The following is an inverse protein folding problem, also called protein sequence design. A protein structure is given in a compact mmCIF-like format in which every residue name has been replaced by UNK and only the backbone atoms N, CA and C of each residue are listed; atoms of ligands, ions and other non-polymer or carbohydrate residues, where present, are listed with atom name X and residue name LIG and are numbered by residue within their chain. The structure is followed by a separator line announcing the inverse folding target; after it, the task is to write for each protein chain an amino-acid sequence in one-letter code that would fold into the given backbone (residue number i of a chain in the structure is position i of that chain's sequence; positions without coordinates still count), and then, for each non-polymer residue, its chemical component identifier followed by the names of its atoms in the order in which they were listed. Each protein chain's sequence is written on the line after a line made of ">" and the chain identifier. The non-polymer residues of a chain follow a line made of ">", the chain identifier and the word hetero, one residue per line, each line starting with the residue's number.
data_IF_553868624092
#
_entry.id   IF_553868624092
#
_cell.length_a   1.000
_cell.length_b   1.000
_cell.length_c   1.000
_cell.angle_alpha   90.00
_cell.angle_beta   90.00
_cell.angle_gamma   90.00
#
_symmetry.space_group_name_H-M   'P 1'
#
loop_
_entity.id
_entity.type
_entity.pdbx_description
1 polymer ?
#
# COMPACT_ATOMS: atom_id res chain seq x y z
N UNK A 1 -46.32 31.45 25.04
CA UNK A 1 -45.68 30.87 25.47
C UNK A 1 -45.36 29.96 23.99
N UNK A 2 -44.35 30.15 23.18
CA UNK A 2 -43.81 29.48 21.48
C UNK A 2 -42.57 30.34 20.92
N UNK A 3 -41.63 30.08 21.94
CA UNK A 3 -40.16 30.27 21.54
C UNK A 3 -39.40 29.55 22.10
N UNK A 4 -39.14 28.04 22.05
CA UNK A 4 -38.15 27.31 22.96
C UNK A 4 -37.92 25.84 22.21
N UNK A 5 -38.65 25.89 20.93
CA UNK A 5 -38.92 24.74 19.59
C UNK A 5 -37.48 25.18 18.56
N UNK A 6 -36.96 26.02 18.72
CA UNK A 6 -36.08 26.29 17.15
C UNK A 6 -34.79 26.01 17.70
N UNK A 7 -34.02 25.90 18.78
CA UNK A 7 -32.65 25.96 19.42
C UNK A 7 -32.53 24.67 19.16
N UNK A 8 -33.48 23.38 19.56
CA UNK A 8 -32.94 22.04 19.86
C UNK A 8 -32.73 21.66 18.27
N UNK A 9 -33.08 22.21 17.40
CA UNK A 9 -33.27 21.61 15.85
C UNK A 9 -31.61 22.12 15.12
N UNK A 10 -31.07 23.25 16.15
CA UNK A 10 -29.33 23.14 15.12
C UNK A 10 -28.80 22.77 15.77
N UNK A 11 -28.49 21.58 16.56
CA UNK A 11 -27.36 21.18 17.36
C UNK A 11 -27.71 19.18 17.33
N UNK A 12 -28.59 19.42 15.98
CA UNK A 12 -28.25 17.88 15.01
C UNK A 12 -27.92 18.06 13.98
N UNK A 13 -27.14 18.99 13.62
CA UNK A 13 -26.26 19.11 12.08
C UNK A 13 -25.30 19.25 12.19
N UNK A 14 -24.21 19.13 13.32
CA UNK A 14 -22.57 18.99 13.29
C UNK A 14 -23.13 17.70 12.56
N UNK A 15 -22.27 17.61 11.08
CA UNK A 15 -21.85 16.53 10.50
C UNK A 15 -20.37 16.25 11.52
N UNK A 16 -20.66 15.25 11.84
CA UNK A 16 -19.56 14.01 12.72
C UNK A 16 -18.33 14.48 11.38
N UNK A 17 -17.75 14.66 11.82
CA UNK A 17 -16.18 15.13 10.64
C UNK A 17 -16.06 13.78 10.71
N UNK A 18 -16.13 12.71 9.36
CA UNK A 18 -16.11 11.71 9.78
C UNK A 18 -14.44 11.94 9.23
N UNK A 19 -13.40 11.68 9.99
CA UNK A 19 -12.55 11.50 9.17
C UNK A 19 -11.53 10.66 8.24
N UNK A 20 -11.80 10.91 7.51
CA UNK A 20 -12.08 9.66 5.96
C UNK A 20 -10.43 9.17 6.43
N UNK A 21 -10.85 8.37 7.01
CA UNK A 21 -9.28 7.29 6.98
C UNK A 21 -8.22 7.78 5.86
N UNK A 22 -7.47 7.71 6.11
CA UNK A 22 -6.00 7.94 4.88
C UNK A 22 -6.31 5.84 4.14
N UNK A 23 -6.71 5.97 2.98
CA UNK A 23 -6.37 4.61 2.51
C UNK A 23 -5.44 3.64 2.33
N UNK A 24 -4.07 4.64 2.70
CA UNK A 24 -2.58 3.81 2.24
C UNK A 24 -1.93 3.81 3.11
N UNK A 25 -2.12 4.08 4.76
CA UNK A 25 -1.69 3.72 5.36
C UNK A 25 -1.04 2.56 5.59
N UNK A 26 0.40 2.21 6.32
CA UNK A 26 1.48 0.75 6.11
C UNK A 26 2.56 0.95 4.68
N UNK A 27 2.73 0.00 4.87
CA UNK A 27 4.09 -0.64 3.76
C UNK A 27 3.23 -0.54 2.34
N UNK A 28 3.67 -0.34 1.29
CA UNK A 28 3.41 -0.45 0.39
C UNK A 28 4.00 -1.12 -0.68
N UNK A 29 3.40 -1.64 -1.72
CA UNK A 29 4.28 -2.78 -2.47
C UNK A 29 5.15 -1.78 -3.65
N UNK A 30 6.60 -2.43 -3.63
CA UNK A 30 7.69 -1.89 -4.47
C UNK A 30 7.68 -2.54 -5.40
N UNK A 31 6.78 -2.17 -6.69
CA UNK A 31 7.06 -2.62 -7.88
C UNK A 31 8.68 -3.71 -8.40
N UNK A 32 8.38 -4.98 -8.87
CA UNK A 32 7.92 -5.88 -9.55
C UNK A 32 6.81 -6.68 -8.17
N UNK A 33 7.16 -6.17 -6.64
CA UNK A 33 6.72 -7.27 -5.65
C UNK A 33 5.73 -6.44 -5.30
N UNK A 34 4.40 -7.23 -6.33
CA UNK A 34 3.22 -6.57 -5.55
C UNK A 34 2.26 -5.72 -6.89
N UNK A 35 0.77 -6.02 -6.09
CA UNK A 35 0.15 -4.84 -7.37
C UNK A 35 -0.49 -3.46 -6.22
N UNK A 36 -0.53 -2.56 -6.75
CA UNK A 36 -0.60 -1.18 -6.23
C UNK A 36 -0.66 -1.30 -4.59
N UNK A 37 -1.41 -1.65 -3.44
CA UNK A 37 -1.09 -1.91 -2.27
C UNK A 37 -1.29 -3.27 -1.91
N UNK A 38 -1.50 -4.30 -2.60
CA UNK A 38 -1.45 -6.05 -2.65
C UNK A 38 0.11 -6.39 -2.02
N UNK A 39 0.71 -6.61 -1.49
CA UNK A 39 2.17 -6.95 -1.41
C UNK A 39 2.49 -8.50 -1.66
N UNK A 40 3.56 -8.67 -2.20
CA UNK A 40 3.86 -10.05 -2.63
C UNK A 40 4.74 -11.20 -1.62
N UNK A 41 4.52 -11.83 -1.95
CA UNK A 41 5.31 -13.08 -0.61
C UNK A 41 6.67 -12.85 -1.13
N UNK A 42 6.72 -12.85 -2.59
CA UNK A 42 8.13 -12.33 -3.13
C UNK A 42 8.86 -11.47 -2.44
N UNK A 43 10.96 -11.41 -2.50
CA UNK A 43 11.68 -10.64 -1.32
C UNK A 43 12.43 -10.43 -2.61
N UNK A 44 13.28 -9.04 -2.43
CA UNK A 44 14.58 -8.51 -2.52
C UNK A 44 15.53 -9.76 -2.32
N UNK A 45 16.58 -10.07 -3.45
CA UNK A 45 17.51 -10.72 -2.73
C UNK A 45 18.80 -10.63 -2.31
N UNK A 46 19.24 -11.01 -0.93
CA UNK A 46 20.31 -10.63 -0.95
C UNK A 46 21.14 -9.32 -0.94
N UNK A 47 21.16 -8.72 -0.35
CA UNK A 47 21.95 -6.83 -0.76
C UNK A 47 21.31 -6.41 -1.97
N UNK A 48 20.28 -6.43 -2.10
CA UNK A 48 19.31 -5.70 -3.62
C UNK A 48 19.18 -4.74 -2.57
N UNK A 49 18.75 -3.44 -3.39
CA UNK A 49 17.99 -2.41 -2.80
C UNK A 49 16.94 -1.89 -3.86
N UNK A 50 15.88 -1.31 -3.44
CA UNK A 50 14.97 -1.32 -4.04
C UNK A 50 14.51 0.30 -3.67
N UNK A 51 13.94 0.99 -4.81
CA UNK A 51 13.16 2.28 -4.35
C UNK A 51 12.58 2.60 -5.07
N UNK A 52 11.27 3.59 -4.59
CA UNK A 52 10.24 3.66 -5.44
C UNK A 52 9.68 4.89 -5.02
N UNK A 53 9.37 5.29 -5.89
CA UNK A 53 8.42 6.53 -5.95
C UNK A 53 6.72 6.53 -6.61
N UNK A 54 6.18 7.06 -5.74
CA UNK A 54 4.74 6.79 -6.05
C UNK A 54 3.60 7.97 -6.00
N UNK A 55 2.41 8.33 -6.83
CA UNK A 55 2.01 9.31 -6.78
C UNK A 55 0.51 8.89 -7.10
N UNK A 56 -0.61 9.15 -6.09
CA UNK A 56 -1.70 8.84 -6.29
C UNK A 56 -2.97 10.47 -6.19
N UNK A 57 -3.50 10.19 -7.00
CA UNK A 57 -4.74 11.72 -6.69
C UNK A 57 -5.75 10.96 -7.10
N UNK A 58 -7.07 11.19 -5.96
CA UNK A 58 -7.96 11.02 -5.48
C UNK A 58 -8.84 11.81 -5.93
N UNK A 59 -10.55 11.94 -6.30
CA UNK A 59 -11.41 13.04 -6.21
C UNK A 59 -12.39 13.32 -5.22
N UNK A 60 -12.56 11.91 -4.76
CA UNK A 60 -13.67 12.28 -3.15
C UNK A 60 -12.99 11.53 -2.30
N UNK A 61 -12.60 12.01 -1.41
CA UNK A 61 -12.35 13.49 -0.93
C UNK A 61 -10.80 13.78 -1.48
N UNK A 62 -10.58 14.93 -2.47
CA UNK A 62 -10.00 15.48 -2.93
C UNK A 62 -8.55 15.60 -2.26
N UNK A 63 -7.73 14.87 -2.64
CA UNK A 63 -6.31 14.71 -2.46
C UNK A 63 -5.15 14.39 -3.03
N UNK A 64 -4.08 15.19 -3.09
CA UNK A 64 -2.76 14.13 -3.55
C UNK A 64 -2.06 13.79 -2.62
N UNK A 65 -1.71 12.39 -3.22
CA UNK A 65 -0.82 11.81 -1.70
C UNK A 65 0.59 11.59 -2.59
N UNK A 66 2.11 11.56 -2.65
CA UNK A 66 3.38 11.19 -2.81
C UNK A 66 3.80 10.56 -1.53
N UNK A 67 4.22 9.10 -2.18
CA UNK A 67 5.40 8.22 -1.28
C UNK A 67 6.26 7.91 -1.91
N UNK A 68 7.50 7.73 -1.04
CA UNK A 68 8.91 7.22 -1.03
C UNK A 68 8.89 5.72 -0.58
N UNK A 69 9.64 5.28 -1.07
CA UNK A 69 9.95 3.61 -0.87
C UNK A 69 11.16 3.19 -0.67
N UNK A 70 11.59 2.60 -0.06
CA UNK A 70 12.96 1.62 0.24
C UNK A 70 12.76 0.35 0.58
N UNK A 71 13.66 -0.32 -0.13
CA UNK A 71 13.54 -1.88 0.57
C UNK A 71 15.15 -2.64 0.16
N UNK A 72 15.49 -3.15 1.14
CA UNK A 72 16.82 -4.28 1.31
C UNK A 72 16.74 -5.29 1.44
N UNK A 73 17.13 -6.31 0.86
CA UNK A 73 17.40 -8.06 1.16
C UNK A 73 18.22 -8.27 2.20
N UNK A 74 18.09 -8.21 3.32
CA UNK A 74 18.61 -8.80 4.40
C UNK A 74 19.23 -10.18 3.85
N UNK A 75 18.47 -11.02 3.29
CA UNK A 75 18.73 -12.38 2.93
C UNK A 75 17.27 -12.79 2.17
N UNK A 76 17.58 -13.51 1.02
CA UNK A 76 17.17 -14.33 0.10
C UNK A 76 15.32 -14.47 0.46
N UNK A 77 15.13 -14.55 1.86
CA UNK A 77 13.74 -14.70 2.62
C UNK A 77 12.89 -13.31 3.33
N UNK A 78 14.78 -12.53 3.19
CA UNK A 78 14.06 -11.37 4.69
C UNK A 78 14.36 -10.43 3.71
N UNK A 79 13.43 -9.17 3.97
CA UNK A 79 13.11 -7.69 3.39
C UNK A 79 13.27 -7.11 4.35
N UNK A 80 13.66 -5.64 4.66
CA UNK A 80 13.23 -4.74 5.19
C UNK A 80 12.64 -3.79 4.83
N UNK A 81 11.67 -2.90 4.74
CA UNK A 81 11.18 -1.96 3.54
C UNK A 81 10.93 -0.53 5.02
N UNK A 82 10.81 0.40 3.76
CA UNK A 82 10.24 1.64 4.52
C UNK A 82 9.17 2.30 3.87
N UNK A 83 8.37 3.11 4.12
CA UNK A 83 7.56 4.18 3.36
C UNK A 83 7.42 5.21 3.75
N UNK A 84 7.48 6.28 2.94
CA UNK A 84 7.37 7.85 3.75
C UNK A 84 6.69 8.55 2.85
N UNK A 85 5.51 8.53 3.27
CA UNK A 85 4.35 9.57 2.48
C UNK A 85 4.19 10.76 3.17
N UNK A 86 3.81 11.21 2.18
CA UNK A 86 3.34 12.94 1.82
C UNK A 86 2.00 12.92 1.57
N UNK A 87 0.94 14.28 2.20
CA UNK A 87 -0.16 14.32 1.30
C UNK A 87 -0.23 15.67 1.07
N UNK A 88 -1.25 15.65 0.03
CA UNK A 88 -1.12 17.94 -0.66
C UNK A 88 -2.45 17.50 -0.77
N UNK A 89 -2.82 18.97 -0.14
CA UNK A 89 -4.45 19.09 -0.49
C UNK A 89 -5.47 18.81 0.31
N UNK A 90 -4.97 18.16 1.37
CA UNK A 90 -6.48 17.30 2.02
C UNK A 90 -6.95 18.40 3.18
N UNK A 91 -8.54 18.72 2.84
CA UNK A 91 -9.04 20.11 3.48
C UNK A 91 -7.96 21.20 4.11
N UNK A 92 -7.62 21.59 2.95
CA UNK A 92 -6.30 22.97 2.61
C UNK A 92 -5.54 22.11 3.37
N UNK A 93 -4.83 21.21 3.95
CA UNK A 93 -3.99 20.95 4.50
C UNK A 93 -2.77 19.95 3.85
N UNK A 94 -1.64 20.36 3.91
CA UNK A 94 -0.73 19.48 3.19
C UNK A 94 0.28 18.78 4.61
N UNK A 95 1.33 17.96 4.78
CA UNK A 95 2.28 17.12 5.16
C UNK A 95 2.44 15.80 5.20
N UNK A 96 3.52 15.54 5.98
CA UNK A 96 4.13 13.86 6.18
C UNK A 96 2.69 13.41 6.66
N UNK A 97 2.31 12.12 6.69
CA UNK A 97 1.91 11.03 7.42
C UNK A 97 2.82 10.18 8.36
N UNK A 98 2.85 9.82 9.21
CA UNK A 98 3.66 8.79 10.13
C UNK A 98 4.17 8.12 8.60
N UNK A 99 5.86 7.42 9.12
CA UNK A 99 6.63 7.09 8.04
C UNK A 99 6.39 5.48 8.70
N UNK A 100 6.17 4.40 7.51
CA UNK A 100 6.22 3.01 7.91
C UNK A 100 7.46 2.17 7.52
N UNK A 101 7.88 1.82 8.54
CA UNK A 101 8.76 0.58 8.54
C UNK A 101 8.48 -0.84 8.54
N UNK A 102 8.80 -2.01 8.17
CA UNK A 102 8.58 -3.16 8.63
C UNK A 102 9.72 -4.77 7.65
N UNK A 103 9.65 -5.19 8.37
CA UNK A 103 10.25 -7.02 7.85
C UNK A 103 9.29 -7.56 7.36
N UNK A 104 9.37 -7.96 6.17
CA UNK A 104 8.70 -9.38 5.90
C UNK A 104 9.57 -10.33 5.28
N UNK A 105 8.96 -11.67 5.87
CA UNK A 105 9.59 -12.84 6.03
C UNK A 105 8.89 -13.85 5.28
N UNK A 106 9.91 -14.33 3.83
CA UNK A 106 9.13 -15.51 2.98
C UNK A 106 9.46 -16.50 3.97
N UNK A 107 8.68 -17.20 4.88
CA UNK A 107 8.29 -19.25 5.53
C UNK A 107 8.77 -20.00 4.27
N UNK A 108 7.78 -19.87 3.15
CA UNK A 108 7.88 -20.85 2.25
C UNK A 108 7.52 -20.24 0.71
N UNK A 109 8.66 -20.92 -0.54
CA UNK A 109 8.85 -20.47 -1.67
C UNK A 109 7.20 -21.37 -2.28
N UNK A 110 7.18 -20.67 -3.63
CA UNK A 110 5.73 -21.46 -4.00
C UNK A 110 6.69 -22.91 -4.81
N UNK A 111 5.67 -23.71 -4.87
CA UNK A 111 5.83 -25.24 -5.45
C UNK A 111 4.82 -25.27 -6.33
N UNK A 112 4.38 -26.47 -6.90
CA UNK A 112 3.86 -27.09 -7.85
C UNK A 112 2.21 -26.84 -7.16
N UNK A 113 1.94 -26.98 -6.15
CA UNK A 113 0.73 -27.36 -5.81
C UNK A 113 0.35 -25.41 -4.81
N UNK A 114 1.59 -25.52 -4.09
CA UNK A 114 0.72 -24.51 -2.75
C UNK A 114 1.85 -23.42 -3.14
N UNK A 115 1.30 -22.36 -2.60
CA UNK A 115 1.53 -20.82 -3.14
C UNK A 115 2.78 -20.31 -2.00
N UNK A 116 3.47 -19.29 -2.30
CA UNK A 116 4.59 -19.15 -2.11
C UNK A 116 3.86 -18.12 -0.41
N UNK A 117 4.32 -18.55 0.57
CA UNK A 117 3.72 -17.63 2.47
C UNK A 117 5.08 -16.80 2.61
N UNK A 118 4.28 -15.81 2.99
CA UNK A 118 5.31 -14.79 3.82
C UNK A 118 4.29 -14.04 4.83
N UNK A 119 5.07 -13.48 6.08
CA UNK A 119 4.67 -12.97 7.09
C UNK A 119 5.12 -11.46 6.99
N UNK A 120 4.65 -10.10 7.36
CA UNK A 120 5.03 -8.97 7.36
C UNK A 120 4.73 -8.54 8.82
N UNK A 121 6.20 -7.60 10.00
CA UNK A 121 5.60 -7.22 11.08
C UNK A 121 6.11 -5.00 10.55
N UNK A 122 5.34 -5.06 10.71
CA UNK A 122 5.46 -3.02 10.80
C UNK A 122 5.26 -2.23 11.57
N UNK A 123 5.68 -1.51 12.00
CA UNK A 123 6.13 -0.33 12.78
C UNK A 123 5.73 1.05 12.55
N UNK A 124 5.01 2.07 12.60
CA UNK A 124 4.87 3.43 12.04
C UNK A 124 5.46 4.63 13.51
N UNK A 125 6.40 4.76 13.54
CA UNK A 125 6.37 5.88 14.70
C UNK A 125 5.36 6.94 14.50
N UNK A 126 4.98 7.76 15.54
CA UNK A 126 4.56 9.19 15.47
C UNK A 126 5.67 9.88 14.73
N UNK A 127 5.20 10.29 13.76
CA UNK A 127 6.47 11.37 13.23
C UNK A 127 5.72 12.25 11.92
N UNK A 128 4.05 11.55 11.65
CA UNK A 128 3.94 12.54 10.88
C UNK A 128 3.35 13.87 11.34
N UNK A 129 2.66 14.88 10.56
CA UNK A 129 1.39 15.88 11.03
C UNK A 129 0.45 15.66 12.01
N UNK A 130 0.32 15.85 13.20
CA UNK A 130 -1.08 15.57 13.98
C UNK A 130 -2.08 15.29 13.02
N UNK A 131 -2.66 16.35 12.13
CA UNK A 131 -3.83 16.08 11.57
C UNK A 131 -3.63 14.70 10.86
N UNK A 132 -2.47 14.34 10.42
CA UNK A 132 -2.37 13.12 9.36
C UNK A 132 -1.91 11.83 9.71
N UNK A 133 -1.59 12.19 11.54
CA UNK A 133 -0.69 11.18 11.96
C UNK A 133 -1.51 10.21 13.05
N UNK A 134 -1.50 8.91 13.44
CA UNK A 134 -2.55 7.99 13.96
C UNK A 134 -1.61 8.19 15.66
N UNK A 135 -0.65 8.53 15.81
CA UNK A 135 -0.18 8.58 17.07
C UNK A 135 1.07 7.27 16.87
N UNK A 136 1.23 7.31 15.81
CA UNK A 136 2.22 6.29 15.51
C UNK A 136 1.22 4.70 15.53
N UNK A 137 1.67 3.50 14.93
CA UNK A 137 0.88 2.15 15.04
C UNK A 137 1.61 1.29 14.87
N UNK A 138 1.33 -0.08 15.51
CA UNK A 138 1.93 -1.67 15.34
C UNK A 138 0.48 -2.31 14.58
N UNK A 139 1.65 -3.10 13.59
CA UNK A 139 0.77 -4.16 12.44
C UNK A 139 1.53 -5.01 12.04
N UNK A 140 0.67 -6.06 11.44
CA UNK A 140 1.07 -7.15 11.02
C UNK A 140 0.29 -7.87 9.99
N UNK A 141 0.70 -8.67 9.03
CA UNK A 141 -0.42 -9.71 8.86
C UNK A 141 0.75 -10.72 7.54
N UNK A 142 -0.13 -11.68 6.69
CA UNK A 142 0.38 -12.78 5.59
C UNK A 142 -0.15 -11.86 4.92
N UNK A 143 0.93 -12.80 4.06
CA UNK A 143 0.97 -12.70 2.19
C UNK A 143 1.02 -14.40 1.61
N UNK A 144 0.15 -14.42 0.80
CA UNK A 144 -0.04 -15.37 -0.18
C UNK A 144 0.15 -14.77 -1.34
N UNK A 145 0.91 -15.98 -2.51
CA UNK A 145 1.37 -15.37 -3.61
C UNK A 145 1.64 -16.72 -4.82
N UNK A 146 1.09 -16.94 -5.94
CA UNK A 146 0.68 -18.59 -6.51
C UNK A 146 0.58 -17.56 -7.81
N UNK A 147 1.62 -18.36 -8.87
CA UNK A 147 1.82 -18.14 -10.46
C UNK A 147 1.30 -18.83 -10.60
N UNK A 148 0.40 -18.75 -12.26
CA UNK A 148 -0.17 -20.37 -12.73
C UNK A 148 -0.35 -19.67 -14.67
N UNK A 149 1.12 -19.84 -14.99
CA UNK A 149 1.20 -19.82 -16.31
C UNK A 149 1.65 -17.74 -16.28
N UNK A 150 1.03 -17.69 -17.26
CA UNK A 150 1.21 -16.08 -16.82
C UNK A 150 0.47 -15.10 -16.21
N UNK A 151 -0.67 -15.59 -15.13
CA UNK A 151 -1.29 -15.04 -14.25
C UNK A 151 -0.75 -15.35 -12.99
N UNK A 152 -0.11 -14.24 -12.27
CA UNK A 152 0.06 -14.27 -11.08
C UNK A 152 -1.11 -13.48 -9.79
N UNK A 153 -1.57 -14.26 -9.10
CA UNK A 153 -2.15 -13.70 -8.15
C UNK A 153 -1.70 -13.80 -6.64
N UNK A 154 -2.15 -12.78 -5.74
CA UNK A 154 -1.51 -12.33 -4.66
C UNK A 154 -2.75 -12.01 -3.55
N UNK A 155 -2.97 -12.59 -2.36
CA UNK A 155 -3.63 -11.97 -1.38
C UNK A 155 -3.00 -11.49 -0.03
N UNK A 156 -3.83 -10.45 0.45
CA UNK A 156 -3.07 -9.69 2.01
C UNK A 156 -3.87 -9.99 2.83
N UNK A 157 -3.69 -10.50 4.06
CA UNK A 157 -4.47 -10.09 5.01
C UNK A 157 -3.76 -9.39 6.17
N UNK A 158 -4.29 -8.00 6.62
CA UNK A 158 -3.14 -7.22 7.42
C UNK A 158 -3.64 -6.50 8.72
N UNK A 159 -3.29 -6.73 9.32
CA UNK A 159 -4.26 -5.89 10.99
C UNK A 159 -3.03 -4.74 11.44
N UNK A 160 -3.39 -3.90 11.57
CA UNK A 160 -2.80 -2.86 12.56
C UNK A 160 -3.59 -1.86 13.63
N UNK A 161 -2.96 -1.61 14.57
CA UNK A 161 -3.62 -1.41 15.96
C UNK A 161 -2.71 0.25 16.29
N UNK A 162 -3.46 1.27 16.08
CA UNK A 162 -3.07 2.69 16.22
C UNK A 162 -2.36 3.02 17.21
N UNK A 163 -2.07 4.19 17.50
CA UNK A 163 -1.34 4.40 19.14
C UNK A 163 -2.33 5.21 19.85
N UNK A 164 -3.30 6.48 18.72
CA UNK A 164 -4.24 7.29 19.17
C UNK A 164 -5.58 5.79 19.67
N UNK A 165 -6.01 5.88 21.07
CA UNK A 165 -7.05 5.32 21.86
C UNK A 165 -8.49 5.77 20.98
N UNK A 166 -8.34 6.95 20.61
CA UNK A 166 -9.90 7.03 19.73
C UNK A 166 -10.06 6.23 18.35
N UNK A 167 -8.78 5.89 18.34
CA UNK A 167 -9.21 5.25 16.64
C UNK A 167 -9.72 3.57 16.86
N UNK A 168 -9.92 3.29 15.72
CA UNK A 168 -10.47 1.56 16.07
C UNK A 168 -9.28 0.78 15.25
N UNK A 169 -9.30 -0.24 15.74
CA UNK A 169 -7.77 -1.39 14.75
C UNK A 169 -8.53 -1.40 13.39
N UNK A 170 -7.28 -1.78 12.54
CA UNK A 170 -7.92 -1.56 10.99
C UNK A 170 -7.71 -3.15 10.58
N UNK A 171 -8.43 -3.54 10.25
CA UNK A 171 -7.98 -4.74 9.31
C UNK A 171 -7.87 -4.15 7.90
N UNK A 172 -7.23 -5.03 6.45
CA UNK A 172 -7.39 -4.83 5.65
C UNK A 172 -7.06 -6.46 4.89
N UNK A 173 -8.24 -6.49 3.96
CA UNK A 173 -8.48 -7.80 2.60
C UNK A 173 -7.78 -7.20 1.51
N UNK A 174 -7.01 -8.06 0.69
CA UNK A 174 -6.67 -7.36 -0.36
C UNK A 174 -6.33 -8.52 -1.51
N UNK A 175 -6.72 -8.96 -2.51
CA UNK A 175 -6.91 -9.05 -3.44
C UNK A 175 -5.65 -9.08 -5.08
N UNK A 176 -4.83 -9.13 -5.04
CA UNK A 176 -4.12 -8.78 -6.54
C UNK A 176 -3.82 -9.53 -7.83
N UNK A 177 -3.96 -9.33 -8.74
CA UNK A 177 -3.39 -10.08 -9.80
C UNK A 177 -2.41 -9.50 -10.86
N UNK A 178 -1.84 -9.93 -11.51
CA UNK A 178 -0.28 -9.78 -12.56
C UNK A 178 -0.74 -11.01 -13.53
N UNK A 179 -1.45 -10.39 -15.09
CA UNK A 179 -1.27 -11.16 -15.92
C UNK A 179 -0.44 -10.62 -17.01
N UNK A 180 0.81 -11.23 -17.30
CA UNK A 180 2.29 -11.14 -18.21
C UNK A 180 1.16 -11.33 -19.70
N UNK A 181 1.65 -9.69 -20.81
CA UNK A 181 0.63 -9.70 -21.66
C UNK A 181 2.34 -10.25 -23.15
N UNK A 182 3.31 -9.60 -22.58
CA UNK A 182 4.69 -9.33 -22.95
C UNK A 182 5.27 -9.83 -22.14
N UNK A 183 6.67 -9.91 -22.07
CA UNK A 183 7.86 -10.16 -21.16
C UNK A 183 8.54 -8.98 -20.75
N UNK A 184 8.14 -7.81 -21.27
CA UNK A 184 7.92 -6.43 -20.16
C UNK A 184 6.57 -6.10 -19.46
N UNK A 185 5.36 -6.29 -20.04
CA UNK A 185 4.35 -5.65 -19.66
C UNK A 185 3.31 -6.87 -19.35
N UNK A 186 2.54 -6.50 -18.05
CA UNK A 186 1.54 -7.42 -17.64
C UNK A 186 0.52 -5.94 -17.44
N UNK A 187 -1.19 -6.46 -17.28
CA UNK A 187 -2.25 -5.96 -16.68
C UNK A 187 -1.96 -6.06 -15.31
N UNK A 188 -2.64 -5.39 -14.78
CA UNK A 188 -3.00 -5.53 -13.12
C UNK A 188 -4.40 -5.45 -12.53
N UNK A 189 -4.98 -5.91 -11.79
CA UNK A 189 -5.97 -5.69 -10.99
C UNK A 189 -5.94 -6.10 -9.78
N UNK A 190 -6.62 -5.20 -9.06
CA UNK A 190 -6.73 -5.36 -7.24
C UNK A 190 -8.11 -5.14 -6.66
N UNK A 191 -8.47 -6.14 -5.94
CA UNK A 191 -9.51 -5.08 -4.79
C UNK A 191 -8.80 -5.36 -3.52
N UNK A 192 -9.79 -3.91 -2.93
CA UNK A 192 -8.74 -3.75 -1.76
C UNK A 192 -9.87 -3.39 -0.94
N UNK A 193 -10.07 -4.42 0.18
CA UNK A 193 -11.46 -4.00 1.47
C UNK A 193 -10.50 -3.78 2.19
N UNK A 194 -11.27 -2.69 3.54
CA UNK A 194 -10.84 -2.04 4.27
C UNK A 194 -11.71 -1.30 5.63
N UNK A 195 -12.01 -2.16 7.04
CA UNK A 195 -12.36 -1.62 8.22
C UNK A 195 -11.91 0.15 8.31
N UNK A 196 -12.86 0.38 8.37
CA UNK A 196 -12.29 2.06 8.68
C UNK A 196 -12.29 2.39 10.41
N UNK A 197 -11.18 3.02 10.56
CA UNK A 197 -10.29 3.18 11.60
C UNK A 197 -11.54 3.94 12.81
N UNK A 198 -12.79 4.59 12.38
CA UNK A 198 -13.84 5.05 13.10
C UNK A 198 -14.90 4.25 13.56
N UNK A 199 -15.01 3.52 12.52
CA UNK A 199 -16.61 2.52 12.70
C UNK A 199 -15.95 1.35 12.69
N UNK A 200 -16.76 0.14 13.23
CA UNK A 200 -16.36 -1.21 13.47
C UNK A 200 -17.51 -1.32 11.73
N UNK A 201 -17.31 -0.76 10.48
CA UNK A 201 -18.27 -1.35 9.01
C UNK A 201 -17.03 -1.36 8.37
N UNK A 202 -16.78 -2.06 7.27
CA UNK A 202 -16.26 -2.13 6.01
C UNK A 202 -16.53 -0.53 5.16
N UNK A 203 -15.23 -0.05 5.26
CA UNK A 203 -15.41 1.62 4.81
C UNK A 203 -15.22 1.84 3.34
N UNK A 204 -13.71 0.93 3.15
CA UNK A 204 -13.59 0.89 1.57
C UNK A 204 -13.92 -0.77 0.70
N UNK A 205 -14.08 -0.20 -0.23
CA UNK A 205 -14.09 -1.65 -1.35
C UNK A 205 -13.97 -1.17 -2.73
N UNK A 206 -12.26 -1.17 -3.04
CA UNK A 206 -12.08 -0.37 -4.37
C UNK A 206 -11.54 -1.48 -4.75
N UNK A 207 -12.38 -1.16 -6.62
CA UNK A 207 -11.59 -2.16 -7.75
C UNK A 207 -10.44 -1.05 -8.22
N UNK A 208 -8.82 -1.90 -8.32
CA UNK A 208 -8.11 -1.56 -9.49
C UNK A 208 -7.75 -1.80 -10.19
N UNK A 209 -7.62 -1.32 -11.60
CA UNK A 209 -6.96 -2.01 -12.44
C UNK A 209 -5.51 -0.83 -12.93
N UNK A 210 -4.94 -1.39 -13.86
CA UNK A 210 -3.91 -0.55 -13.81
C UNK A 210 -2.73 -1.48 -15.10
N UNK A 211 -1.75 -1.10 -15.82
CA UNK A 211 -0.67 -0.95 -16.20
C UNK A 211 0.78 -1.54 -15.88
N UNK A 212 1.60 -2.21 -15.77
CA UNK A 212 3.13 -1.85 -15.50
C UNK A 212 3.92 -2.68 -17.00
N UNK A 213 5.01 -1.59 -16.65
CA UNK A 213 6.08 -1.89 -18.17
C UNK A 213 7.41 -2.06 -17.02
N UNK A 214 8.28 -3.07 -17.83
CA UNK A 214 9.40 -2.42 -17.63
C UNK A 214 10.32 -1.98 -18.62
N UNK A 215 10.72 -0.58 -17.85
CA UNK A 215 11.09 0.58 -19.20
C UNK A 215 12.42 -0.16 -19.29
N UNK A 216 13.28 -0.66 -18.06
CA UNK A 216 14.66 -1.58 -18.39
C UNK A 216 14.74 -2.63 -17.55
N UNK A 217 15.01 -3.24 -17.77
CA UNK A 217 15.92 -4.64 -16.77
C UNK A 217 15.75 -4.54 -15.22
N UNK A 218 16.12 -3.02 -14.40
CA UNK A 218 15.37 -2.89 -13.10
C UNK A 218 14.54 -2.07 -13.04
N UNK A 219 14.07 -1.22 -14.26
CA UNK A 219 13.38 -0.44 -13.78
C UNK A 219 11.72 -0.76 -14.12
N UNK A 220 10.53 0.08 -13.05
CA UNK A 220 9.30 -0.51 -13.29
C UNK A 220 8.43 0.59 -13.79
N UNK A 221 7.61 1.12 -14.41
CA UNK A 221 6.73 1.94 -14.23
C UNK A 221 5.29 1.37 -14.47
N UNK A 222 4.32 1.92 -13.09
CA UNK A 222 2.69 1.59 -13.14
C UNK A 222 1.72 2.78 -13.30
N UNK A 223 1.04 2.71 -14.00
CA UNK A 223 0.23 3.42 -13.91
C UNK A 223 -1.34 2.81 -13.84
N UNK A 224 -2.76 3.07 -12.72
CA UNK A 224 -3.68 2.43 -12.44
C UNK A 224 -4.56 3.51 -12.15
N UNK A 225 -6.04 3.30 -12.03
CA UNK A 225 -7.04 4.04 -12.03
C UNK A 225 -7.79 2.66 -10.97
N UNK A 226 -8.00 3.46 -9.78
CA UNK A 226 -9.16 2.93 -9.07
C UNK A 226 -10.41 3.45 -8.89
N UNK A 227 -11.41 2.57 -8.42
CA UNK A 227 -12.71 3.22 -8.53
C UNK A 227 -13.45 2.25 -7.48
N UNK A 228 -14.27 3.31 -6.13
CA UNK A 228 -14.72 2.79 -5.33
C UNK A 228 -16.16 2.08 -5.59
N UNK A 229 -16.66 0.96 -5.32
CA UNK A 229 -17.48 -0.08 -5.59
C UNK A 229 -18.40 0.05 -4.54
N UNK A 230 -18.43 0.43 -3.26
CA UNK A 230 -18.82 0.23 -2.48
C UNK A 230 -20.12 1.47 -2.74
N UNK A 231 -19.50 2.75 -2.78
CA UNK A 231 -20.22 3.97 -2.48
C UNK A 231 -21.28 4.10 -4.05
N UNK A 232 -22.21 4.72 -4.28
CA UNK A 232 -22.73 5.01 -4.94
C UNK A 232 -22.31 6.13 -5.69
N UNK A 233 -21.71 6.65 -5.56
CA UNK A 233 -21.03 8.53 -6.20
C UNK A 233 -19.76 7.74 -6.61
N UNK A 234 -19.39 7.86 -8.02
CA UNK A 234 -18.30 7.84 -8.52
C UNK A 234 -17.00 8.21 -8.11
N UNK A 235 -16.10 7.58 -6.71
CA UNK A 235 -14.90 8.41 -6.44
C UNK A 235 -14.12 7.82 -7.17
N UNK A 236 -13.48 8.29 -8.29
CA UNK A 236 -12.23 7.37 -8.61
C UNK A 236 -10.87 7.88 -8.00
N UNK A 237 -9.77 7.57 -8.10
CA UNK A 237 -7.92 7.19 -8.19
C UNK A 237 -7.49 7.10 -9.13
N UNK A 238 -6.16 7.84 -9.20
CA UNK A 238 -5.67 7.97 -10.47
C UNK A 238 -4.20 7.63 -9.58
N UNK A 239 -3.07 6.30 -10.17
CA UNK A 239 -2.44 6.53 -9.65
C UNK A 239 -1.21 6.19 -10.35
N UNK A 240 0.11 6.74 -10.15
CA UNK A 240 1.55 6.16 -11.19
C UNK A 240 2.11 5.99 -10.21
N UNK A 241 3.52 5.15 -10.21
CA UNK A 241 4.64 4.73 -9.75
C UNK A 241 6.18 4.52 -10.49
N UNK A 242 6.52 5.20 -10.18
CA UNK A 242 8.18 4.27 -11.05
C UNK A 242 9.20 3.76 -9.61
N UNK A 243 9.49 2.72 -9.94
CA UNK A 243 10.50 1.91 -9.03
C UNK A 243 11.89 1.33 -9.92
N UNK A 244 13.36 1.33 -9.33
CA UNK A 244 14.09 0.55 -9.88
C UNK A 244 14.42 -0.24 -8.32
N UNK A 245 15.08 -1.36 -8.89
CA UNK A 245 16.18 -2.13 -8.44
C UNK A 245 17.34 -2.42 -8.54
N UNK A 246 17.95 -1.91 -7.77
CA UNK A 246 19.82 -2.07 -7.76
C UNK A 246 20.00 -3.47 -7.60
N UNK A 247 21.20 -3.84 -8.53
CA UNK A 247 21.11 -5.69 -8.26
C UNK A 247 22.43 -5.32 -7.28
N UNK A 248 22.75 -6.76 -6.54
CA UNK A 248 24.16 -6.83 -6.02
C UNK A 248 25.36 -6.48 -7.17
N UNK A 249 26.12 -5.31 -6.91
CA UNK A 249 27.25 -5.69 -7.92
C UNK A 249 27.73 -7.02 -7.55
N UNK A 250 27.98 -7.37 -9.36
CA UNK A 250 29.26 -8.50 -9.78
C UNK A 250 30.19 -7.96 -9.51
N UNK A 251 31.07 -8.62 -8.38
CA UNK A 251 32.68 -8.89 -8.52
C UNK A 251 33.13 -9.11 -9.72
N UNK A 252 33.73 -8.52 -10.79
CA UNK A 252 34.16 -8.69 -11.63
C UNK A 252 35.69 -9.54 -11.25
N UNK A 253 35.48 -10.85 -11.06
CA UNK A 253 36.94 -11.39 -10.66
C UNK A 253 38.06 -11.78 -12.14
N UNK A 254 38.97 -10.24 -12.52
CA UNK A 254 39.86 -10.24 -13.27
C UNK A 254 40.63 -11.25 -12.77
N UNK A 255 40.33 -12.58 -13.24
CA UNK A 255 41.16 -13.24 -14.02
C UNK A 255 42.38 -12.73 -14.57
N UNK A 256 43.55 -12.72 -13.89
CA UNK A 256 44.50 -12.06 -14.13
C UNK A 256 45.44 -13.54 -14.16
N UNK A 257 45.45 -13.70 -15.74
CA UNK A 257 46.36 -14.47 -16.73
C UNK A 257 48.07 -14.51 -16.50
N UNK A 258 48.65 -14.77 -15.79
CA UNK A 258 50.07 -14.70 -15.55
C UNK A 258 50.38 -15.48 -16.99
#
# INVERSE_FOLDING_TARGET
>A
MKRFSFAIFLLLFFPALAFAGFDMKGLQPLPPFGVFSTLSAESLKRNEIGMGLGIEKSAEPNFSRTYLQIAYGLHNRLEFNITLPYIFNFHNGSGFEDFTMGVKHRLRGESKYLPSLAYILMVSPNSGKNEFSTEGSIGGGLILTKKVGPFKGHMNFLYTKPGDSNLKDQYLLNIGSELAITHNSKILSEIAGRKNYTKNKLDLLEWRLGYRVATTDNTYTTIGAGFDIKNRTPDYRLMFSISIILPKEKKTVHTIYE
#
